data_IF_432850812246
#
_entry.id   IF_432850812246
#
_cell.length_a   1.000
_cell.length_b   1.000
_cell.length_c   1.000
_cell.angle_alpha   90.00
_cell.angle_beta   90.00
_cell.angle_gamma   90.00
#
_symmetry.space_group_name_H-M   'P 1'
#
loop_
_entity.id
_entity.type
_entity.pdbx_description
1 polymer ?
#
# COMPACT_ATOMS: atom_id res chain seq x y z
N UNK A 1 23.81 -21.41 -88.60
CA UNK A 1 24.38 -22.33 -88.72
C UNK A 1 25.31 -22.56 -87.32
N UNK A 2 25.65 -24.18 -87.60
CA UNK A 2 25.82 -24.86 -85.86
C UNK A 2 25.46 -24.88 -84.63
N UNK A 3 24.54 -25.80 -84.42
CA UNK A 3 24.94 -27.65 -83.79
C UNK A 3 24.76 -27.53 -82.54
N UNK A 4 24.23 -27.97 -81.91
CA UNK A 4 24.45 -28.51 -80.44
C UNK A 4 25.56 -29.73 -80.05
N UNK A 5 26.12 -30.04 -79.35
CA UNK A 5 25.43 -31.32 -78.62
C UNK A 5 25.12 -31.44 -76.83
N UNK A 6 23.54 -32.36 -76.68
CA UNK A 6 23.25 -32.85 -75.81
C UNK A 6 24.35 -33.63 -74.79
N UNK A 7 24.18 -33.10 -73.19
CA UNK A 7 24.88 -33.97 -72.38
C UNK A 7 23.56 -34.29 -71.07
N UNK A 8 23.54 -35.53 -70.98
CA UNK A 8 22.46 -36.22 -69.84
C UNK A 8 22.92 -35.99 -68.70
N UNK A 9 22.22 -35.28 -67.92
CA UNK A 9 22.45 -35.45 -66.23
C UNK A 9 21.80 -36.23 -65.87
N UNK A 10 22.06 -37.61 -64.95
CA UNK A 10 21.28 -38.25 -64.03
C UNK A 10 20.74 -37.72 -62.98
N UNK A 11 19.01 -38.01 -63.03
CA UNK A 11 18.69 -37.36 -61.68
C UNK A 11 19.19 -38.21 -60.41
N UNK A 12 20.09 -37.98 -59.10
CA UNK A 12 19.89 -38.82 -58.36
C UNK A 12 19.01 -38.36 -57.20
N UNK A 13 17.66 -38.99 -57.01
CA UNK A 13 17.03 -38.52 -55.50
C UNK A 13 17.40 -39.35 -54.29
N UNK A 14 17.83 -38.10 -54.09
CA UNK A 14 18.14 -37.88 -52.15
C UNK A 14 16.45 -38.20 -51.23
N UNK A 15 16.18 -39.42 -51.21
CA UNK A 15 15.09 -39.21 -49.81
C UNK A 15 15.56 -38.00 -48.85
N UNK A 16 14.58 -37.08 -48.61
CA UNK A 16 14.94 -36.10 -47.21
C UNK A 16 13.96 -37.12 -46.75
N UNK A 17 14.43 -37.65 -45.54
CA UNK A 17 13.01 -37.89 -44.57
C UNK A 17 12.92 -36.97 -43.40
N UNK A 18 11.78 -36.46 -43.67
CA UNK A 18 11.30 -35.30 -43.08
C UNK A 18 11.12 -35.97 -41.29
N UNK A 19 11.51 -35.45 -40.61
CA UNK A 19 11.73 -35.92 -38.91
C UNK A 19 10.38 -34.58 -38.55
N UNK A 20 9.44 -35.22 -38.03
CA UNK A 20 7.94 -34.62 -37.76
C UNK A 20 8.61 -34.43 -35.80
N UNK A 21 9.32 -33.17 -35.72
CA UNK A 21 9.56 -32.41 -34.31
C UNK A 21 8.01 -32.15 -34.25
N UNK A 22 7.36 -32.95 -33.45
CA UNK A 22 6.27 -32.42 -32.67
C UNK A 22 6.47 -31.37 -31.85
N UNK A 23 5.74 -30.49 -31.43
CA UNK A 23 6.28 -29.09 -30.29
C UNK A 23 6.07 -29.72 -29.34
N UNK A 24 7.23 -29.78 -28.49
CA UNK A 24 7.09 -30.09 -26.73
C UNK A 24 6.07 -28.79 -25.95
N UNK A 25 4.94 -29.47 -25.91
CA UNK A 25 4.03 -28.50 -24.86
C UNK A 25 4.85 -28.51 -24.12
N UNK A 26 5.55 -26.92 -23.53
CA UNK A 26 6.00 -26.67 -22.06
C UNK A 26 4.37 -26.86 -21.16
N UNK A 27 3.93 -27.69 -20.46
CA UNK A 27 2.92 -27.67 -19.52
C UNK A 27 3.28 -26.98 -18.63
N UNK A 28 2.68 -25.50 -18.72
CA UNK A 28 2.52 -24.66 -17.37
C UNK A 28 2.68 -25.84 -16.28
N UNK A 29 3.66 -25.08 -15.68
CA UNK A 29 3.78 -25.53 -13.74
C UNK A 29 2.49 -25.35 -13.50
N UNK A 30 1.92 -26.24 -12.70
CA UNK A 30 0.41 -25.77 -11.59
C UNK A 30 1.10 -24.45 -10.45
N UNK A 31 0.28 -23.76 -10.60
CA UNK A 31 0.29 -22.56 -10.07
C UNK A 31 0.65 -22.71 -8.42
N UNK A 32 1.64 -22.17 -8.58
CA UNK A 32 2.64 -22.50 -6.86
C UNK A 32 1.15 -21.72 -5.62
N UNK A 33 1.13 -22.61 -4.56
CA UNK A 33 -0.12 -22.84 -4.16
C UNK A 33 0.64 -22.49 -2.54
N UNK A 34 0.24 -21.44 -1.33
CA UNK A 34 0.77 -20.82 -0.01
C UNK A 34 1.71 -20.58 -0.57
N UNK A 35 2.38 -20.61 0.47
CA UNK A 35 4.05 -20.14 1.12
C UNK A 35 4.98 -20.48 -0.22
N UNK A 36 5.52 -21.16 -0.83
CA UNK A 36 5.93 -21.45 -1.80
C UNK A 36 5.26 -20.06 -2.96
N UNK A 37 4.65 -19.76 -3.43
CA UNK A 37 3.96 -18.30 -4.07
C UNK A 37 4.65 -17.35 -3.28
N UNK A 38 4.59 -17.32 -1.93
CA UNK A 38 5.28 -15.95 -1.16
C UNK A 38 7.00 -16.12 -1.91
N UNK A 39 7.45 -17.17 -1.71
CA UNK A 39 9.13 -17.16 -1.97
C UNK A 39 8.98 -16.87 -3.18
N UNK A 40 8.36 -17.17 -4.27
CA UNK A 40 8.11 -16.82 -5.82
C UNK A 40 7.84 -15.36 -6.11
N UNK A 41 6.65 -14.42 -5.36
CA UNK A 41 6.82 -13.27 -5.25
C UNK A 41 7.61 -12.34 -4.39
N UNK A 42 8.73 -12.63 -3.59
CA UNK A 42 10.09 -12.19 -2.49
C UNK A 42 10.91 -12.02 -4.42
N UNK A 43 11.25 -13.57 -4.88
CA UNK A 43 12.30 -13.56 -5.35
C UNK A 43 12.28 -12.40 -7.03
N UNK A 44 10.79 -12.53 -6.82
CA UNK A 44 11.13 -11.28 -8.54
C UNK A 44 10.58 -10.38 -8.41
N UNK A 45 11.04 -9.89 -6.77
CA UNK A 45 11.08 -8.10 -6.65
C UNK A 45 12.10 -7.41 -6.41
N UNK A 46 12.29 -6.61 -7.03
CA UNK A 46 13.79 -6.06 -7.36
C UNK A 46 14.10 -4.59 -6.93
N UNK A 47 15.44 -4.08 -6.36
CA UNK A 47 15.19 -2.72 -5.63
C UNK A 47 15.90 -2.42 -7.06
N UNK A 48 15.51 -0.91 -7.57
CA UNK A 48 15.08 0.30 -8.55
C UNK A 48 17.25 0.06 -8.70
N UNK A 49 17.46 0.51 -9.83
CA UNK A 49 18.82 0.38 -10.46
C UNK A 49 18.63 2.03 -10.84
N UNK A 50 19.41 2.61 -9.34
CA UNK A 50 19.56 3.82 -9.94
C UNK A 50 20.94 4.23 -10.27
N UNK A 51 21.68 4.86 -11.49
CA UNK A 51 23.27 5.48 -11.62
C UNK A 51 23.72 6.01 -10.53
N UNK A 52 24.65 5.58 -10.34
CA UNK A 52 25.60 5.60 -9.05
C UNK A 52 26.50 7.51 -9.60
N UNK A 53 25.44 8.11 -9.30
CA UNK A 53 26.01 9.77 -8.73
C UNK A 53 25.78 10.58 -8.13
N UNK A 54 26.25 11.44 -7.68
CA UNK A 54 25.82 12.14 -6.22
C UNK A 54 25.65 13.57 -6.96
N UNK A 55 24.13 14.23 -6.30
CA UNK A 55 23.91 15.62 -6.62
C UNK A 55 23.65 16.15 -5.00
N UNK A 56 24.48 17.16 -4.44
CA UNK A 56 23.81 17.67 -3.10
C UNK A 56 22.95 18.64 -3.36
N UNK A 57 21.55 18.74 -2.78
CA UNK A 57 20.65 20.17 -2.53
C UNK A 57 21.77 21.30 -2.36
N UNK A 58 22.97 21.30 -1.85
CA UNK A 58 23.58 22.26 -1.33
C UNK A 58 23.79 22.92 -2.44
N UNK A 59 24.93 21.89 -3.58
CA UNK A 59 24.54 22.94 -4.88
C UNK A 59 23.85 23.77 -5.62
N UNK A 60 22.50 23.84 -5.19
CA UNK A 60 21.69 24.27 -5.88
C UNK A 60 20.80 25.78 -5.24
N UNK A 61 21.10 25.51 -3.92
CA UNK A 61 21.47 26.63 -3.27
C UNK A 61 20.58 26.32 -1.84
N UNK A 62 20.47 25.28 -1.36
CA UNK A 62 19.93 25.20 -0.38
C UNK A 62 19.99 25.27 0.62
N UNK A 63 19.58 25.75 2.04
CA UNK A 63 19.99 25.83 3.04
C UNK A 63 19.20 25.68 4.49
N UNK A 64 20.22 24.55 4.94
CA UNK A 64 19.55 23.31 5.96
C UNK A 64 19.23 24.64 7.46
N UNK A 65 18.75 25.78 7.51
CA UNK A 65 18.40 26.42 8.92
C UNK A 65 17.26 25.98 9.40
N UNK A 66 16.42 25.54 8.38
CA UNK A 66 15.06 24.99 8.97
C UNK A 66 13.83 26.34 8.81
N UNK A 67 14.27 27.27 8.08
CA UNK A 67 13.82 29.12 8.09
C UNK A 67 13.73 29.22 6.48
N UNK A 68 14.64 28.84 5.29
CA UNK A 68 14.41 29.12 4.35
C UNK A 68 13.68 27.89 3.25
N UNK A 69 12.82 28.36 3.07
CA UNK A 69 12.33 27.54 1.89
C UNK A 69 12.81 27.03 0.74
N UNK A 70 13.71 26.25 0.86
CA UNK A 70 14.76 24.87 -0.09
C UNK A 70 13.50 24.13 -1.19
N UNK A 71 12.09 24.61 -1.58
CA UNK A 71 11.74 23.39 -2.34
C UNK A 71 12.28 23.98 -3.59
N UNK A 72 12.40 24.88 -4.19
CA UNK A 72 12.99 25.49 -5.15
C UNK A 72 14.38 24.59 -6.00
N UNK A 73 15.48 24.89 -4.80
CA UNK A 73 16.89 23.92 -4.54
C UNK A 73 16.79 22.81 -4.76
N UNK A 74 15.92 21.98 -4.05
CA UNK A 74 15.62 20.55 -4.10
C UNK A 74 14.75 20.20 -5.40
N UNK A 75 14.27 21.17 -6.00
CA UNK A 75 13.64 20.55 -7.32
C UNK A 75 14.51 20.83 -8.30
N UNK A 76 15.29 21.86 -8.34
CA UNK A 76 16.79 21.98 -9.40
C UNK A 76 18.04 21.02 -9.05
N UNK A 77 17.92 20.03 -8.17
CA UNK A 77 18.86 19.57 -7.79
C UNK A 77 18.24 17.75 -8.54
N UNK A 78 16.83 17.73 -8.32
CA UNK A 78 16.20 16.34 -8.88
C UNK A 78 16.05 16.48 -10.23
N UNK A 79 15.99 17.79 -11.07
CA UNK A 79 15.95 18.13 -12.23
C UNK A 79 17.21 18.09 -13.05
N UNK A 80 18.18 18.60 -12.46
CA UNK A 80 19.75 18.16 -12.35
C UNK A 80 20.44 17.25 -12.51
N UNK A 81 20.18 16.43 -11.76
CA UNK A 81 20.36 14.90 -11.72
C UNK A 81 19.05 14.29 -12.84
N UNK A 82 18.47 14.32 -12.85
CA UNK A 82 17.53 13.31 -13.57
C UNK A 82 17.87 13.77 -15.28
N UNK A 83 17.97 15.19 -15.54
CA UNK A 83 18.83 15.39 -16.93
C UNK A 83 19.75 14.56 -17.26
N UNK A 84 20.86 14.35 -16.33
CA UNK A 84 22.07 13.85 -16.71
C UNK A 84 21.74 12.52 -16.51
N UNK A 85 20.57 11.53 -16.77
CA UNK A 85 20.39 10.31 -16.68
C UNK A 85 20.45 9.71 -15.45
N UNK A 86 20.12 10.49 -14.52
CA UNK A 86 19.78 9.74 -12.97
C UNK A 86 21.03 9.68 -11.90
N UNK A 87 20.81 9.63 -10.43
CA UNK A 87 21.57 9.83 -9.47
C UNK A 87 21.01 9.30 -7.98
N UNK A 88 21.75 9.69 -7.11
CA UNK A 88 21.20 10.39 -5.75
C UNK A 88 21.59 11.91 -5.70
N UNK A 89 20.20 12.20 -5.46
CA UNK A 89 20.26 13.43 -4.41
C UNK A 89 20.42 13.60 -3.23
N UNK A 90 21.37 14.11 -2.99
CA UNK A 90 22.12 14.24 -1.15
C UNK A 90 21.52 14.90 -0.58
N UNK A 91 20.55 14.66 0.58
CA UNK A 91 20.20 15.72 1.53
C UNK A 91 21.50 15.97 3.20
N UNK A 92 22.37 16.59 2.89
CA UNK A 92 23.39 16.46 4.29
C UNK A 92 22.35 16.47 5.43
N UNK A 93 23.24 16.78 6.28
CA UNK A 93 23.18 17.04 8.15
C UNK A 93 22.35 18.42 7.82
N UNK A 94 21.41 18.09 8.65
CA UNK A 94 20.11 19.59 8.88
C UNK A 94 18.87 20.28 8.75
N UNK A 95 18.19 21.19 9.01
CA UNK A 95 16.83 20.68 8.98
C UNK A 95 16.64 21.97 7.55
N UNK A 96 15.66 21.28 6.72
CA UNK A 96 15.62 21.69 5.66
C UNK A 96 14.04 21.57 5.30
N UNK A 97 13.47 23.36 5.36
CA UNK A 97 12.25 23.37 4.87
C UNK A 97 11.76 23.41 3.22
N UNK A 98 10.79 22.72 3.03
CA UNK A 98 10.21 22.16 1.58
C UNK A 98 8.72 22.44 1.75
N UNK A 99 8.14 22.78 0.35
CA UNK A 99 6.62 22.52 -0.06
C UNK A 99 7.16 20.94 -0.65
N UNK A 100 5.78 20.70 -1.67
CA UNK A 100 5.81 19.24 -2.45
C UNK A 100 7.21 18.99 -2.81
N UNK A 101 7.47 18.01 -3.03
CA UNK A 101 9.12 17.43 -3.72
C UNK A 101 8.34 16.91 -4.82
N UNK A 102 8.78 17.03 -6.01
CA UNK A 102 8.66 16.15 -7.57
C UNK A 102 9.77 14.83 -7.89
N UNK A 103 9.59 13.95 -7.73
CA UNK A 103 10.61 12.67 -8.28
C UNK A 103 10.59 12.46 -9.37
N UNK A 104 11.64 12.19 -10.18
CA UNK A 104 11.53 11.71 -11.31
C UNK A 104 12.09 10.28 -11.43
N UNK A 105 12.20 9.85 -12.88
CA UNK A 105 12.75 8.79 -13.33
C UNK A 105 14.43 8.79 -12.53
N UNK A 106 15.25 7.43 -12.27
CA UNK A 106 16.44 6.97 -11.79
C UNK A 106 16.47 8.18 -10.69
N UNK A 107 15.92 8.34 -9.93
CA UNK A 107 16.50 9.04 -8.59
C UNK A 107 16.33 8.53 -7.39
N UNK A 108 17.21 8.88 -6.71
CA UNK A 108 17.13 8.44 -5.30
C UNK A 108 17.54 9.54 -4.33
N UNK A 109 16.71 9.99 -3.25
CA UNK A 109 16.48 11.27 -2.85
C UNK A 109 16.71 10.34 -0.97
N UNK A 110 18.20 11.40 -1.55
CA UNK A 110 18.68 10.29 0.05
C UNK A 110 19.38 11.15 1.35
N UNK A 111 18.52 11.14 2.25
CA UNK A 111 18.52 11.52 3.31
C UNK A 111 19.83 11.38 4.38
N UNK A 112 20.92 11.98 4.06
CA UNK A 112 21.69 11.45 5.35
C UNK A 112 21.07 11.69 6.63
N UNK A 113 21.97 10.91 7.68
CA UNK A 113 21.64 10.80 9.27
C UNK A 113 22.06 12.15 9.67
N UNK A 114 21.00 12.74 10.53
CA UNK A 114 20.84 13.42 11.14
C UNK A 114 20.31 14.81 10.07
N UNK A 115 19.76 14.62 8.71
CA UNK A 115 18.81 15.60 7.96
C UNK A 115 17.47 15.31 8.40
N UNK A 116 16.90 16.16 8.38
CA UNK A 116 15.21 16.09 8.41
C UNK A 116 14.67 17.65 7.66
N UNK A 117 13.76 17.08 6.26
CA UNK A 117 12.74 17.63 5.64
C UNK A 117 11.72 17.46 6.21
N UNK A 118 11.28 19.63 7.06
CA UNK A 118 10.42 19.77 7.06
C UNK A 118 9.41 20.23 6.36
N UNK A 119 8.19 19.62 6.19
CA UNK A 119 7.05 20.12 5.01
C UNK A 119 6.67 21.47 5.25
N UNK A 120 6.21 22.08 4.77
CA UNK A 120 5.32 23.61 5.16
C UNK A 120 3.73 23.42 4.87
N UNK A 121 3.49 23.57 6.09
CA UNK A 121 2.08 23.79 6.77
C UNK A 121 1.31 24.72 6.14
N UNK A 122 1.76 25.63 4.77
CA UNK A 122 0.92 26.29 3.91
C UNK A 122 -0.01 25.58 2.35
N UNK A 123 -0.62 25.84 2.18
CA UNK A 123 -1.45 24.60 1.21
C UNK A 123 -1.10 24.87 0.17
N UNK A 124 -1.09 26.97 -0.11
CA UNK A 124 -0.20 27.28 -1.16
C UNK A 124 1.27 26.23 -2.13
N UNK A 125 1.39 25.97 -1.20
CA UNK A 125 2.80 24.88 -1.45
C UNK A 125 2.87 23.95 -2.18
N UNK A 126 1.62 23.05 -2.18
CA UNK A 126 1.49 22.05 -2.81
C UNK A 126 0.51 22.15 -3.81
N UNK A 127 0.15 23.46 -4.55
CA UNK A 127 -0.50 23.49 -6.04
C UNK A 127 0.99 23.64 -7.43
N UNK A 128 0.69 23.42 -8.27
CA UNK A 128 -1.08 23.49 -8.56
C UNK A 128 -1.69 22.24 -8.34
N UNK A 129 -2.91 21.63 -8.89
CA UNK A 129 -3.08 20.64 -7.95
C UNK A 129 -2.78 19.58 -9.35
N UNK A 130 -2.45 17.91 -8.95
CA UNK A 130 -1.74 17.16 -9.56
C UNK A 130 -2.80 16.04 -9.90
N UNK A 131 -3.06 14.91 -10.21
CA UNK A 131 -3.59 14.09 -10.36
C UNK A 131 -2.97 13.16 -9.04
N UNK A 132 -4.23 13.07 -8.46
CA UNK A 132 -3.77 11.74 -6.87
C UNK A 132 -4.97 11.11 -6.72
N UNK A 133 -5.05 10.12 -5.75
CA UNK A 133 -6.16 9.87 -5.45
C UNK A 133 -6.35 9.98 -3.68
N UNK A 134 -7.36 10.11 -3.31
CA UNK A 134 -7.96 10.07 -2.03
C UNK A 134 -9.04 9.42 -1.35
N UNK A 135 -8.92 8.43 -0.60
CA UNK A 135 -9.69 7.06 -0.45
C UNK A 135 -10.16 6.47 -1.32
N UNK A 136 -9.70 6.29 -2.31
CA UNK A 136 -10.25 5.24 -3.26
C UNK A 136 -10.53 6.05 -4.50
N UNK A 137 -10.30 7.12 -4.59
CA UNK A 137 -11.34 7.86 -5.64
C UNK A 137 -10.53 8.88 -6.55
N UNK A 138 -10.17 8.83 -7.68
CA UNK A 138 -9.42 9.63 -8.69
C UNK A 138 -9.54 11.12 -8.56
N UNK A 139 -8.93 11.97 -8.17
CA UNK A 139 -8.84 13.68 -8.32
C UNK A 139 -8.08 14.78 -9.08
N UNK A 140 -7.90 15.71 -9.03
CA UNK A 140 -7.03 16.76 -9.18
C UNK A 140 -6.93 17.22 -7.79
N UNK A 141 -5.98 17.10 -7.22
CA UNK A 141 -6.14 18.24 -6.38
C UNK A 141 -4.28 18.49 -5.41
N UNK A 142 -4.47 19.26 -4.12
CA UNK A 142 -3.09 19.49 -3.60
C UNK A 142 -1.83 18.42 -3.90
N UNK A 143 -0.79 18.23 -4.53
CA UNK A 143 0.69 17.49 -4.35
C UNK A 143 0.65 16.94 -3.07
N UNK A 144 0.73 15.46 -3.14
CA UNK A 144 1.05 14.76 -1.96
C UNK A 144 3.03 15.76 -1.41
N UNK A 145 3.30 15.26 -0.47
CA UNK A 145 4.39 16.25 0.05
C UNK A 145 5.42 15.55 -0.56
N UNK A 146 6.13 14.62 -0.86
CA UNK A 146 6.69 13.82 -2.11
C UNK A 146 5.74 13.00 -3.01
N UNK A 147 5.78 13.39 -4.14
CA UNK A 147 4.88 12.77 -5.51
C UNK A 147 5.71 12.16 -6.70
N UNK A 148 5.77 11.81 -7.37
CA UNK A 148 6.00 11.22 -8.63
C UNK A 148 5.13 10.26 -9.91
N UNK A 149 4.75 10.74 -10.62
CA UNK A 149 3.84 9.92 -11.44
C UNK A 149 4.34 9.49 -12.47
N UNK A 150 3.98 8.28 -12.87
CA UNK A 150 4.46 7.49 -14.27
C UNK A 150 6.45 7.55 -14.12
N UNK A 151 6.61 7.19 -12.93
CA UNK A 151 7.99 7.20 -12.98
C UNK A 151 8.61 5.50 -12.49
N UNK A 152 9.83 5.92 -13.25
CA UNK A 152 10.41 4.43 -13.27
C UNK A 152 12.10 4.96 -12.25
N UNK A 153 12.24 3.33 -11.41
CA UNK A 153 13.48 3.34 -10.70
C UNK A 153 13.47 4.67 -9.99
N UNK A 154 12.76 4.97 -8.56
CA UNK A 154 12.42 5.91 -8.14
C UNK A 154 12.20 5.62 -6.35
N UNK A 155 13.49 6.11 -5.63
CA UNK A 155 13.86 5.56 -4.54
C UNK A 155 13.90 7.15 -3.37
N UNK A 156 13.64 6.70 -2.40
CA UNK A 156 13.69 7.40 -0.73
C UNK A 156 14.54 6.83 -0.14
N UNK A 157 15.88 7.33 0.29
CA UNK A 157 16.39 6.43 1.21
C UNK A 157 17.52 6.92 2.22
N UNK A 158 18.06 6.36 3.13
CA UNK A 158 18.72 6.58 4.18
C UNK A 158 18.57 6.45 5.66
N UNK A 159 18.61 7.70 6.41
CA UNK A 159 18.64 7.74 7.90
C UNK A 159 18.26 8.92 8.18
N UNK A 160 17.57 10.05 8.06
CA UNK A 160 17.00 11.04 7.95
C UNK A 160 15.59 11.27 8.35
N UNK A 161 15.06 11.98 8.96
CA UNK A 161 13.62 12.46 8.90
C UNK A 161 12.79 12.90 7.72
N UNK A 162 11.41 12.80 7.52
CA UNK A 162 10.54 13.08 6.42
C UNK A 162 9.28 13.85 7.84
N UNK A 163 9.02 14.87 7.91
CA UNK A 163 8.96 15.91 8.88
C UNK A 163 7.66 16.43 8.11
N UNK A 164 5.90 15.94 8.34
CA UNK A 164 5.09 16.53 7.55
C UNK A 164 4.38 17.49 8.45
N UNK A 165 5.07 17.84 9.58
CA UNK A 165 4.74 19.58 10.54
C UNK A 165 3.11 19.43 10.47
N UNK A 166 2.33 18.02 10.26
CA UNK A 166 0.61 18.01 10.71
C UNK A 166 0.79 17.86 12.47
N UNK A 167 -0.59 18.56 12.88
CA UNK A 167 -0.98 18.99 14.05
C UNK A 167 -1.95 19.29 14.22
N UNK A 168 -2.63 19.41 15.42
CA UNK A 168 -3.89 19.73 16.20
C UNK A 168 -4.20 21.55 15.48
N UNK A 169 -3.55 22.49 14.67
CA UNK A 169 -3.24 23.34 14.45
C UNK A 169 -3.38 23.60 12.92
N UNK A 170 -2.80 22.40 12.49
CA UNK A 170 -2.10 22.09 11.18
C UNK A 170 -2.62 20.92 10.35
N UNK A 171 -3.58 20.75 9.24
CA UNK A 171 -3.57 19.77 8.21
C UNK A 171 -4.79 19.04 9.24
N UNK A 172 -4.28 18.31 10.35
CA UNK A 172 -5.77 17.39 11.43
C UNK A 172 -6.66 18.21 11.93
N UNK A 173 -6.89 19.20 12.06
CA UNK A 173 -7.77 20.07 11.96
C UNK A 173 -9.18 19.81 10.66
N UNK A 174 -8.66 19.43 9.22
CA UNK A 174 -9.70 19.56 8.85
C UNK A 174 -10.42 18.13 8.48
N UNK A 175 -10.12 17.13 9.30
CA UNK A 175 -10.94 16.10 9.20
C UNK A 175 -12.15 16.47 10.24
N UNK A 176 -12.31 17.63 10.69
CA UNK A 176 -13.49 17.82 11.48
C UNK A 176 -13.74 17.32 12.90
N UNK A 177 -12.32 16.52 13.16
CA UNK A 177 -12.78 15.73 14.68
C UNK A 177 -12.24 16.80 15.46
N UNK A 178 -12.80 17.18 16.99
CA UNK A 178 -12.23 18.10 17.84
C UNK A 178 -11.20 17.34 18.64
N UNK A 179 -10.63 16.12 18.93
CA UNK A 179 -9.81 15.66 19.05
C UNK A 179 -8.60 15.96 18.05
N UNK A 180 -8.80 16.46 17.41
CA UNK A 180 -7.32 16.57 16.39
C UNK A 180 -7.28 18.43 16.06
N UNK A 181 -8.35 19.20 17.05
CA UNK A 181 -7.94 20.55 17.01
C UNK A 181 -9.01 21.66 16.19
N UNK A 182 -10.20 20.50 16.10
CA UNK A 182 -11.31 20.99 14.81
C UNK A 182 -11.89 21.74 15.51
N UNK A 183 -12.67 22.77 15.44
CA UNK A 183 -13.65 23.56 16.17
C UNK A 183 -14.69 24.52 15.33
N UNK A 184 -16.14 24.14 15.74
CA UNK A 184 -16.79 24.99 14.82
C UNK A 184 -16.90 25.76 14.00
N UNK A 185 -17.30 25.97 13.05
CA UNK A 185 -16.73 27.35 12.16
C UNK A 185 -15.37 26.93 11.40
N UNK A 186 -14.42 26.42 12.23
CA UNK A 186 -13.41 26.20 10.95
C UNK A 186 -13.99 25.32 9.77
N UNK A 187 -12.87 25.54 8.54
CA UNK A 187 -12.70 24.50 7.26
C UNK A 187 -12.83 23.06 8.05
N UNK A 188 -13.76 22.13 7.48
CA UNK A 188 -13.34 21.20 6.85
C UNK A 188 -13.55 19.93 5.69
N UNK A 189 -13.06 19.05 5.85
CA UNK A 189 -13.51 18.10 4.70
C UNK A 189 -14.31 17.34 4.13
N UNK A 190 -15.31 17.45 5.19
CA UNK A 190 -16.94 16.67 5.41
C UNK A 190 -17.72 16.92 3.88
N UNK A 191 -17.67 17.92 3.56
CA UNK A 191 -18.66 18.12 2.23
C UNK A 191 -18.10 18.08 0.76
N UNK A 192 -16.46 18.28 0.82
CA UNK A 192 -15.24 17.86 -0.50
C UNK A 192 -15.16 16.66 -0.89
N UNK A 193 -15.19 15.87 0.86
CA UNK A 193 -15.75 14.45 0.91
C UNK A 193 -16.73 13.91 0.20
N UNK A 194 -18.21 14.08 0.38
CA UNK A 194 -18.84 13.99 0.06
C UNK A 194 -19.25 14.31 -1.56
N UNK A 195 -18.85 15.76 -1.99
CA UNK A 195 -18.73 15.88 -3.43
C UNK A 195 -17.56 15.38 -4.30
N UNK A 196 -16.91 14.39 -3.69
CA UNK A 196 -15.65 13.62 -4.59
C UNK A 196 -16.22 11.84 -5.11
N UNK A 197 -16.73 11.75 -3.83
CA UNK A 197 -17.47 10.67 -3.48
C UNK A 197 -18.48 10.50 -4.82
N UNK A 198 -19.53 11.71 -4.93
CA UNK A 198 -20.25 11.69 -5.74
C UNK A 198 -19.91 11.75 -7.25
N UNK A 199 -18.85 12.49 -7.09
CA UNK A 199 -18.14 12.93 -8.76
C UNK A 199 -17.59 11.31 -8.86
N UNK A 200 -17.26 10.36 -8.23
CA UNK A 200 -16.59 9.17 -8.33
C UNK A 200 -17.85 8.25 -8.41
N UNK A 201 -19.26 7.92 -8.13
CA UNK A 201 -20.05 7.13 -8.34
C UNK A 201 -20.53 7.63 -9.72
N UNK A 202 -21.02 8.84 -10.22
CA UNK A 202 -21.68 9.61 -11.22
C UNK A 202 -20.39 9.51 -12.22
N UNK A 203 -19.25 8.79 -12.29
CA UNK A 203 -17.96 8.36 -13.32
C UNK A 203 -18.12 9.79 -14.26
N UNK A 204 -18.08 10.78 -12.95
CA UNK A 204 -16.92 12.82 -13.88
C UNK A 204 -15.56 12.15 -14.33
N UNK A 205 -15.67 12.61 -15.52
CA UNK A 205 -13.89 12.55 -16.21
C UNK A 205 -13.09 13.36 -15.21
N UNK A 206 -11.81 12.78 -14.56
CA UNK A 206 -11.26 12.70 -13.15
C UNK A 206 -10.77 14.54 -13.64
N UNK A 207 -10.63 14.65 -14.58
CA UNK A 207 -9.98 16.25 -14.48
C UNK A 207 -10.56 17.05 -14.37
N UNK A 208 -11.91 17.07 -14.30
CA UNK A 208 -13.20 17.52 -14.20
C UNK A 208 -13.84 17.41 -12.48
N UNK A 209 -12.86 16.56 -11.97
CA UNK A 209 -13.04 16.42 -9.93
C UNK A 209 -11.47 17.28 -9.44
N UNK A 210 -11.95 18.91 -10.02
CA UNK A 210 -10.72 19.63 -9.40
C UNK A 210 -11.21 19.87 -7.73
N UNK A 211 -10.28 20.06 -7.05
CA UNK A 211 -9.79 20.28 -5.03
C UNK A 211 -8.38 20.87 -5.97
N UNK A 212 -8.24 21.03 -4.26
CA UNK A 212 -7.11 22.10 -4.57
C UNK A 212 -7.21 23.14 -3.68
N UNK A 213 -6.61 24.50 -4.18
CA UNK A 213 -6.63 25.77 -3.46
C UNK A 213 -8.20 26.14 -2.68
N UNK A 214 -9.28 25.33 -2.70
CA UNK A 214 -10.92 26.11 -2.50
C UNK A 214 -10.78 24.46 -1.35
N UNK A 215 -10.61 24.10 -1.53
CA UNK A 215 -10.46 22.29 -1.18
C UNK A 215 -10.01 22.00 0.24
N UNK A 216 -10.46 21.20 1.44
CA UNK A 216 -9.88 21.00 2.18
C UNK A 216 -9.16 19.45 2.72
N UNK A 217 -9.51 18.75 1.52
CA UNK A 217 -9.17 17.18 1.02
C UNK A 217 -7.57 17.28 1.21
N UNK A 218 -6.93 16.97 2.54
CA UNK A 218 -4.99 16.67 3.34
C UNK A 218 -4.87 15.80 1.76
N UNK A 219 -3.41 16.48 1.72
CA UNK A 219 -2.78 15.01 1.00
C UNK A 219 -1.85 14.13 1.38
N UNK A 220 -2.16 13.26 0.75
CA UNK A 220 -1.40 12.21 1.27
C UNK A 220 0.65 12.75 1.16
N UNK A 221 1.46 11.73 2.66
CA UNK A 221 2.97 11.97 2.31
C UNK A 221 3.25 12.15 1.52
N UNK A 222 3.66 10.67 0.83
CA UNK A 222 4.54 9.76 -0.17
C UNK A 222 3.44 9.03 -0.93
N UNK A 223 3.19 9.85 -2.29
CA UNK A 223 2.20 8.85 -3.24
C UNK A 223 3.11 8.88 -4.30
N UNK A 224 3.32 7.77 -4.86
CA UNK A 224 3.95 7.47 -6.35
C UNK A 224 2.87 6.99 -6.74
N UNK A 225 2.73 7.67 -7.80
CA UNK A 225 1.11 7.02 -8.90
C UNK A 225 2.01 6.46 -10.11
N UNK A 226 1.36 5.01 -10.64
CA UNK A 226 1.61 4.24 -11.57
C UNK A 226 3.22 4.53 -11.54
N UNK A 227 4.32 4.23 -11.02
CA UNK A 227 5.95 3.85 -10.92
C UNK A 227 5.76 2.52 -11.20
N UNK A 228 7.18 2.32 -11.14
CA UNK A 228 7.88 0.92 -11.68
C UNK A 228 9.00 1.07 -10.62
N UNK A 229 9.07 -0.36 -10.02
CA UNK A 229 10.73 -0.48 -9.60
C UNK A 229 10.86 0.81 -8.24
N UNK A 230 10.25 1.18 -7.13
CA UNK A 230 10.23 2.47 -6.24
C UNK A 230 11.07 1.50 -4.85
N UNK A 231 11.37 1.96 -4.30
CA UNK A 231 12.26 1.84 -3.18
C UNK A 231 12.09 3.15 -2.05
N UNK A 232 11.52 2.87 -0.72
CA UNK A 232 11.40 3.51 0.54
C UNK A 232 12.23 2.54 1.74
N UNK A 233 13.39 3.33 1.71
CA UNK A 233 14.32 2.68 2.71
C UNK A 233 14.79 3.26 4.16
N UNK A 234 15.18 3.03 5.17
CA UNK A 234 15.55 3.44 6.23
C UNK A 234 15.16 4.82 7.13
N UNK A 235 14.20 5.63 6.12
CA UNK A 235 13.90 6.85 6.68
C UNK A 235 12.59 6.84 7.75
N UNK A 236 12.98 7.88 8.53
CA UNK A 236 11.99 7.94 9.70
C UNK A 236 10.60 8.88 9.09
N UNK A 237 9.35 8.63 8.99
CA UNK A 237 8.34 9.58 8.65
C UNK A 237 7.15 9.98 10.02
N UNK A 238 7.18 11.32 9.93
CA UNK A 238 6.47 11.72 11.33
C UNK A 238 5.21 12.61 10.97
N UNK A 239 4.55 12.92 11.42
CA UNK A 239 3.26 14.29 11.50
C UNK A 239 3.09 14.35 10.17
N UNK A 240 2.21 13.17 9.38
CA UNK A 240 1.64 13.40 8.36
C UNK A 240 0.08 13.95 8.58
N UNK A 241 -0.03 14.40 7.11
CA UNK A 241 -1.51 15.48 7.01
C UNK A 241 -2.37 13.90 6.79
N UNK A 242 -2.09 12.93 6.39
CA UNK A 242 -2.74 12.07 6.08
C UNK A 242 -2.37 10.71 5.76
N UNK A 243 -2.42 9.72 4.85
CA UNK A 243 -1.54 8.29 4.42
C UNK A 243 0.11 8.79 4.84
N UNK A 244 0.59 8.14 5.21
CA UNK A 244 1.95 7.88 4.96
C UNK A 244 2.88 7.85 3.65
N UNK A 245 2.59 6.34 3.86
CA UNK A 245 3.36 5.93 2.16
C UNK A 245 2.22 5.25 1.66
N UNK A 246 1.48 5.85 0.64
CA UNK A 246 0.68 6.02 -0.38
C UNK A 246 0.87 5.40 -2.17
N UNK A 247 1.51 4.25 -2.43
CA UNK A 247 1.83 3.66 -3.55
C UNK A 247 0.75 3.52 -4.72
N UNK A 248 0.25 4.05 -5.06
CA UNK A 248 -1.09 3.87 -5.98
C UNK A 248 -0.97 3.49 -7.72
N UNK A 249 -0.98 2.33 -8.35
CA UNK A 249 -1.42 1.41 -9.31
C UNK A 249 0.83 0.93 -9.71
N UNK A 250 1.14 0.89 -8.74
CA UNK A 250 2.30 0.64 -9.06
C UNK A 250 2.63 -0.80 -8.93
N UNK A 251 4.10 -1.00 -8.98
CA UNK A 251 4.68 -2.58 -9.70
C UNK A 251 6.33 -2.52 -8.82
N UNK A 252 6.26 -3.47 -8.54
CA UNK A 252 7.75 -3.96 -7.83
C UNK A 252 8.25 -2.52 -7.37
N UNK A 253 7.26 -2.56 -5.29
CA UNK A 253 7.70 -2.13 -4.60
C UNK A 253 8.02 -2.04 -3.40
N UNK A 254 9.59 -1.97 -3.11
CA UNK A 254 9.84 -1.80 -1.54
C UNK A 254 9.98 -1.22 -0.54
N UNK A 255 9.27 -1.34 0.82
CA UNK A 255 9.41 -0.40 1.71
C UNK A 255 10.03 -1.13 2.95
N UNK A 256 11.48 -0.65 3.19
CA UNK A 256 12.20 -1.91 3.98
C UNK A 256 12.74 -0.41 5.14
N UNK A 257 12.76 -1.37 6.02
CA UNK A 257 13.14 -0.38 7.45
C UNK A 257 12.91 1.22 7.91
N UNK A 258 11.70 1.04 7.18
CA UNK A 258 11.14 2.45 7.45
C UNK A 258 10.74 2.54 8.95
N UNK A 259 10.73 4.05 9.89
CA UNK A 259 10.02 3.76 11.05
C UNK A 259 8.54 4.61 10.90
N UNK A 260 7.89 4.55 10.96
CA UNK A 260 6.18 5.70 11.01
C UNK A 260 6.26 5.66 11.75
N UNK A 261 5.71 6.82 12.44
CA UNK A 261 5.26 7.30 13.79
C UNK A 261 4.19 8.64 13.84
N UNK A 262 2.97 8.53 13.44
CA UNK A 262 2.26 9.40 13.08
C UNK A 262 0.44 9.40 13.49
N UNK A 263 0.24 10.42 14.64
CA UNK A 263 -0.79 9.87 15.33
C UNK A 263 -1.73 10.83 15.02
N UNK A 264 -1.75 11.47 13.99
CA UNK A 264 -3.41 12.41 13.46
C UNK A 264 -4.03 11.45 12.61
N UNK A 265 -5.61 11.90 12.29
CA UNK A 265 -6.23 11.56 11.91
C UNK A 265 -6.34 10.90 10.20
N UNK A 266 -6.35 9.42 10.44
CA UNK A 266 -6.12 8.83 8.72
C UNK A 266 -4.53 8.92 8.52
N UNK A 267 -4.13 8.78 9.42
CA UNK A 267 -2.45 8.16 9.59
C UNK A 267 -1.71 6.77 9.61
N UNK A 268 -2.30 6.10 8.41
CA UNK A 268 -2.06 5.19 8.08
C UNK A 268 -0.45 4.76 7.59
N UNK A 269 -0.27 3.89 8.09
CA UNK A 269 1.78 3.70 7.85
C UNK A 269 1.69 3.73 6.20
N UNK A 270 1.14 2.47 5.73
CA UNK A 270 1.46 2.14 4.61
C UNK A 270 0.33 1.69 3.62
N UNK A 271 0.13 2.16 2.88
CA UNK A 271 -1.37 1.90 2.11
C UNK A 271 -1.14 1.80 0.30
N UNK A 272 -0.55 0.14 0.07
CA UNK A 272 -0.65 -0.51 -1.39
C UNK A 272 -2.22 -0.31 -1.58
N UNK A 273 -1.95 0.54 -2.69
CA UNK A 273 -3.63 0.66 -3.22
C UNK A 273 -3.51 0.25 -4.56
N UNK A 274 -4.16 -0.45 -5.25
CA UNK A 274 -4.11 -1.61 -6.76
C UNK A 274 -2.51 -1.88 -6.77
N UNK A 275 -1.93 -1.99 -6.50
CA UNK A 275 -0.17 -2.41 -6.51
C UNK A 275 0.01 -4.07 -6.64
N UNK A 276 1.01 -4.16 -7.56
CA UNK A 276 1.34 -5.53 -7.77
C UNK A 276 2.89 -5.89 -7.45
N UNK A 277 3.64 -6.92 -7.00
CA UNK A 277 5.01 -6.99 -6.27
C UNK A 277 5.42 -6.28 -5.00
N UNK A 278 4.49 -6.45 -4.08
CA UNK A 278 4.94 -5.18 -3.04
C UNK A 278 5.48 -6.19 -1.54
N UNK A 279 6.98 -5.38 -1.15
CA UNK A 279 7.70 -6.22 -0.22
C UNK A 279 7.95 -4.55 1.10
N UNK A 280 7.04 -5.22 2.37
CA UNK A 280 7.14 -4.55 3.23
C UNK A 280 7.88 -5.07 4.11
N UNK A 281 9.23 -4.90 4.88
CA UNK A 281 9.89 -5.84 5.39
C UNK A 281 10.38 -4.45 6.46
N UNK A 282 10.90 -5.71 7.86
CA UNK A 282 11.71 -4.79 8.67
C UNK A 282 11.09 -3.35 9.13
N UNK A 283 9.68 -3.00 8.87
CA UNK A 283 9.76 -2.02 9.00
C UNK A 283 8.94 -1.53 10.71
N UNK A 284 8.66 -0.42 11.40
CA UNK A 284 8.45 0.14 12.57
C UNK A 284 7.02 0.90 12.24
N UNK A 285 6.09 0.41 12.75
CA UNK A 285 4.34 1.23 12.51
C UNK A 285 3.95 1.57 13.90
N UNK A 286 3.96 2.66 14.13
CA UNK A 286 3.30 3.79 15.17
C UNK A 286 2.26 4.44 14.98
N UNK A 287 0.97 4.35 14.70
CA UNK A 287 0.15 4.61 13.63
C UNK A 287 -0.90 5.29 14.27
N UNK A 288 -1.84 6.68 14.19
CA UNK A 288 -2.83 7.31 14.44
C UNK A 288 -4.41 6.20 13.75
N UNK A 289 -3.94 5.56 12.47
CA UNK A 289 -4.79 4.89 12.35
C UNK A 289 -3.96 3.30 11.75
N UNK A 290 -5.04 2.35 10.82
CA UNK A 290 -4.39 1.12 10.19
C UNK A 290 -2.53 1.52 10.40
N UNK A 291 -1.88 0.43 10.71
CA UNK A 291 -0.57 0.39 10.25
C UNK A 291 0.02 -0.29 8.95
N UNK A 292 -0.58 -1.00 8.29
CA UNK A 292 -1.13 -1.45 6.46
C UNK A 292 -1.96 -1.12 6.70
N UNK A 293 -2.40 -0.83 5.19
CA UNK A 293 -4.19 -0.63 4.96
C UNK A 293 -3.50 -1.32 3.12
N UNK A 294 -4.08 -2.56 2.76
CA UNK A 294 -4.05 -3.18 1.62
C UNK A 294 -5.35 -2.45 0.86
N UNK A 295 -5.46 -1.81 0.32
CA UNK A 295 -6.85 -0.83 -0.73
C UNK A 295 -6.48 -1.54 -2.96
N UNK A 296 -7.63 -1.12 -3.25
CA UNK A 296 -7.76 -1.35 -4.47
C UNK A 296 -9.13 -0.35 -5.33
N UNK A 297 -9.02 0.77 -4.89
CA UNK A 297 -10.08 1.61 -5.29
C UNK A 297 -11.66 1.64 -4.34
N UNK A 298 -12.42 2.51 -4.23
CA UNK A 298 -13.52 2.87 -3.75
C UNK A 298 -14.64 3.27 -5.08
N UNK A 299 -15.97 1.82 -4.76
CA UNK A 299 -17.04 1.80 -5.25
C UNK A 299 -17.06 2.38 -6.54
N UNK A 300 -17.50 2.84 -7.41
CA UNK A 300 -17.68 2.93 -8.93
C UNK A 300 -16.59 3.21 -9.22
N UNK A 301 -15.43 4.35 -8.96
CA UNK A 301 -14.06 4.17 -9.21
C UNK A 301 -13.16 3.42 -8.95
N UNK A 302 -13.54 2.79 -7.94
CA UNK A 302 -12.58 1.43 -8.57
C UNK A 302 -12.58 0.95 -9.07
N UNK A 303 -14.06 0.07 -9.21
CA UNK A 303 -14.65 -1.21 -10.18
C UNK A 303 -14.23 -0.27 -12.21
N UNK A 304 -14.10 1.04 -12.17
CA UNK A 304 -13.52 2.01 -13.18
C UNK A 304 -12.27 1.57 -14.03
N UNK A 305 -11.18 1.32 -12.53
CA UNK A 305 -9.88 1.38 -12.49
C UNK A 305 -9.75 -0.47 -12.76
N UNK A 306 -10.44 -1.30 -11.81
CA UNK A 306 -10.66 -2.41 -12.35
C UNK A 306 -9.11 -3.39 -12.07
N UNK A 307 -8.42 -2.45 -11.16
CA UNK A 307 -6.53 -3.13 -10.93
C UNK A 307 -6.85 -3.82 -9.48
N UNK A 308 -6.79 -4.78 -9.19
CA UNK A 308 -6.94 -5.14 -7.56
C UNK A 308 -4.94 -5.25 -6.94
N UNK A 309 -4.77 -5.18 -5.79
CA UNK A 309 -3.74 -4.81 -5.16
C UNK A 309 -3.19 -6.55 -4.97
N UNK A 310 -1.78 -7.11 -5.44
CA UNK A 310 -1.57 -8.78 -5.48
C UNK A 310 -0.04 -8.90 -5.19
N UNK A 311 -0.22 -9.90 -5.12
CA UNK A 311 1.73 -10.44 -5.05
C UNK A 311 2.04 -9.26 -3.95
N UNK A 312 1.38 -9.50 -2.46
CA UNK A 312 1.61 -8.61 -1.49
C UNK A 312 2.70 -9.40 -0.40
N UNK A 313 3.84 -9.11 0.05
CA UNK A 313 4.51 -9.95 1.36
C UNK A 313 4.97 -8.86 2.07
N UNK A 314 4.75 -9.15 3.83
CA UNK A 314 4.56 -8.18 4.46
C UNK A 314 5.50 -9.23 5.71
N UNK A 315 6.54 -8.78 5.80
CA UNK A 315 7.53 -9.67 7.05
C UNK A 315 8.42 -8.73 8.21
N UNK A 316 8.45 -9.53 9.04
CA UNK A 316 9.73 -9.15 10.08
C UNK A 316 9.28 -7.48 10.34
N UNK A 317 7.60 -7.54 10.08
CA UNK A 317 7.75 -6.05 10.97
C UNK A 317 6.95 -5.84 12.02
N UNK A 318 7.44 -5.01 12.98
CA UNK A 318 6.42 -4.51 14.07
C UNK A 318 5.99 -3.51 13.85
N UNK A 319 4.43 -3.75 14.55
CA UNK A 319 3.31 -3.12 13.93
C UNK A 319 2.79 -2.92 16.05
N UNK A 320 2.29 -1.34 15.92
CA UNK A 320 1.88 -1.06 17.40
C UNK A 320 1.32 -0.33 17.56
N UNK A 321 0.56 0.91 17.82
CA UNK A 321 -0.49 1.43 18.04
C UNK A 321 -1.40 1.32 16.05
N UNK A 322 -2.21 1.65 16.25
CA UNK A 322 -3.30 1.74 15.01
C UNK A 322 -4.49 0.94 15.27
N UNK A 323 -5.49 1.19 14.25
CA UNK A 323 -7.12 0.37 14.44
C UNK A 323 -6.67 -0.87 13.78
N UNK A 324 -5.77 -1.08 12.96
CA UNK A 324 -5.58 -2.21 12.47
C UNK A 324 -3.82 -2.65 12.41
N UNK A 325 -3.57 -3.84 12.68
CA UNK A 325 -2.26 -3.35 12.27
C UNK A 325 -2.10 -4.43 10.96
N UNK A 326 -2.38 -5.60 10.45
CA UNK A 326 -2.73 -5.42 8.84
C UNK A 326 -4.02 -5.82 8.30
N UNK A 327 -4.61 -4.67 7.85
CA UNK A 327 -6.14 -4.29 7.09
C UNK A 327 -5.95 -4.76 5.77
N UNK A 328 -6.85 -4.72 5.35
CA UNK A 328 -7.29 -5.04 3.86
C UNK A 328 -8.81 -4.59 3.76
N UNK A 329 -8.87 -3.17 3.21
CA UNK A 329 -10.05 -2.35 2.92
C UNK A 329 -10.02 -1.18 3.56
N UNK A 330 -10.92 -0.30 3.51
CA UNK A 330 -12.15 -0.33 3.40
C UNK A 330 -12.23 -0.19 1.64
N UNK A 331 -11.69 0.21 0.86
CA UNK A 331 -11.69 0.55 -0.47
C UNK A 331 -10.81 -0.39 -1.09
N UNK A 332 -11.46 -1.80 -1.33
CA UNK A 332 -11.33 -2.83 -2.16
C UNK A 332 -11.90 -3.42 -2.85
N UNK A 333 -12.63 -2.27 -3.88
CA UNK A 333 -13.82 -2.59 -5.03
C UNK A 333 -12.82 -3.52 -6.29
N UNK A 334 -11.33 -2.72 -7.00
CA UNK A 334 -10.94 -3.79 -7.54
C UNK A 334 -10.44 -5.25 -7.37
N UNK A 335 -10.85 -5.41 -5.71
CA UNK A 335 -10.12 -6.93 -5.59
C UNK A 335 -8.70 -6.68 -4.58
N UNK A 336 -8.62 -7.87 -3.98
CA UNK A 336 -7.03 -8.02 -3.21
C UNK A 336 -6.65 -9.64 -3.44
N UNK A 337 -5.74 -10.11 -3.80
CA UNK A 337 -5.10 -11.63 -4.02
C UNK A 337 -3.55 -11.54 -3.91
N UNK A 338 -3.69 -12.58 -3.14
CA UNK A 338 -2.06 -12.91 -3.00
C UNK A 338 -1.44 -12.38 -2.09
N UNK A 339 -1.77 -12.22 -0.17
CA UNK A 339 -1.38 -11.39 0.24
C UNK A 339 -0.82 -12.36 1.55
N UNK A 340 0.55 -12.28 1.77
CA UNK A 340 1.30 -13.25 2.44
C UNK A 340 1.84 -12.28 4.21
N UNK A 341 1.75 -12.54 4.87
CA UNK A 341 2.79 -11.82 6.46
C UNK A 341 2.89 -13.54 7.29
N UNK A 342 4.51 -12.64 7.90
CA UNK A 342 5.22 -13.30 8.07
C UNK A 342 5.95 -12.49 9.05
N UNK A 343 6.85 -13.48 10.17
CA UNK A 343 7.39 -12.71 11.28
C UNK A 343 7.05 -11.64 11.90
N UNK A 344 5.52 -11.16 12.05
CA UNK A 344 5.40 -10.09 12.62
C UNK A 344 5.51 -10.19 14.15
N UNK A 345 5.50 -8.73 14.54
CA UNK A 345 4.82 -8.49 16.31
C UNK A 345 4.22 -7.51 16.16
N UNK A 346 2.76 -7.51 17.17
CA UNK A 346 2.03 -6.52 17.32
C UNK A 346 2.14 -6.33 19.19
N UNK A 347 2.76 -5.01 19.64
CA UNK A 347 3.37 -4.96 20.86
C UNK A 347 2.49 -3.86 21.55
N UNK A 348 1.30 -2.87 21.03
CA UNK A 348 1.31 -2.32 21.47
C UNK A 348 -0.44 -2.51 22.36
N UNK A 349 -0.48 -1.51 23.38
CA UNK A 349 -2.17 -1.89 24.15
C UNK A 349 -3.54 -1.22 23.22
N UNK A 350 -3.03 -0.65 22.89
CA UNK A 350 -4.80 0.14 21.79
C UNK A 350 -4.29 -0.05 20.07
N UNK A 351 -3.86 -1.16 19.74
CA UNK A 351 -4.09 -1.50 18.42
C UNK A 351 -5.37 -2.23 18.38
N UNK A 352 -6.31 -2.02 17.32
CA UNK A 352 -7.52 -2.58 17.45
C UNK A 352 -7.55 -4.07 17.05
N UNK A 353 -7.52 -4.50 15.47
CA UNK A 353 -7.27 -5.89 15.45
C UNK A 353 -5.93 -6.34 15.00
N UNK A 354 -5.74 -7.25 15.12
CA UNK A 354 -4.36 -7.25 14.52
C UNK A 354 -4.47 -8.01 13.02
N UNK A 355 -5.41 -8.44 12.11
CA UNK A 355 -5.82 -8.99 11.12
C UNK A 355 -6.93 -8.64 10.70
N UNK A 356 -7.50 -7.68 9.75
CA UNK A 356 -8.67 -7.31 9.90
C UNK A 356 -9.15 -6.68 8.11
N UNK A 357 -9.93 -7.52 7.99
CA UNK A 357 -10.83 -7.47 6.22
C UNK A 357 -11.77 -6.67 6.61
N UNK A 358 -11.99 -5.34 6.09
CA UNK A 358 -13.15 -4.61 6.15
C UNK A 358 -13.83 -4.20 4.40
N UNK A 359 -15.31 -4.95 4.32
CA UNK A 359 -15.99 -3.96 3.26
C UNK A 359 -17.81 -3.75 3.08
N UNK A 360 -18.30 -3.76 2.40
CA UNK A 360 -19.55 -3.92 2.07
C UNK A 360 -20.03 -4.17 0.91
N UNK A 361 -21.17 -4.20 0.72
CA UNK A 361 -22.29 -4.59 -0.54
C UNK A 361 -21.93 -3.19 -1.36
N UNK A 362 -21.49 -2.13 -1.05
CA UNK A 362 -21.38 -1.13 -1.84
C UNK A 362 -20.25 -1.40 -2.74
N UNK A 363 -19.31 -1.63 -1.76
CA UNK A 363 -17.95 -1.74 -2.24
C UNK A 363 -17.18 -3.10 -3.57
N UNK A 364 -18.37 -4.15 -2.46
CA UNK A 364 -17.99 -5.33 -3.53
C UNK A 364 -16.64 -5.98 -3.49
N UNK A 365 -15.86 -6.71 -4.28
CA UNK A 365 -14.74 -6.95 -4.20
C UNK A 365 -14.73 -8.44 -4.10
N UNK A 366 -13.36 -8.87 -4.95
CA UNK A 366 -13.39 -10.29 -4.29
C UNK A 366 -11.55 -10.59 -3.79
N UNK A 367 -11.47 -10.74 -2.08
CA UNK A 367 -10.36 -11.06 -1.47
C UNK A 367 -10.08 -12.67 -0.96
N UNK A 368 -8.96 -12.86 -1.53
CA UNK A 368 -8.29 -14.38 -1.52
C UNK A 368 -7.06 -14.58 -1.43
N UNK A 369 -6.61 -15.57 -1.38
CA UNK A 369 -5.88 -16.32 -0.97
C UNK A 369 -4.90 -15.14 0.11
N UNK A 370 -5.06 -15.28 1.17
CA UNK A 370 -4.59 -14.12 2.15
C UNK A 370 -4.04 -15.21 3.41
N UNK A 371 -2.86 -15.34 3.52
CA UNK A 371 -2.03 -16.20 4.17
C UNK A 371 -1.39 -15.57 5.59
N UNK A 372 -1.28 -15.78 6.11
CA UNK A 372 -0.54 -15.53 7.80
C UNK A 372 -0.08 -16.30 8.50
N UNK A 373 1.10 -16.26 8.99
CA UNK A 373 1.98 -17.08 9.63
C UNK A 373 2.65 -16.60 10.84
N UNK A 374 3.58 -17.39 11.69
CA UNK A 374 4.66 -16.72 12.39
C UNK A 374 4.23 -15.22 13.52
N UNK A 375 3.31 -15.08 13.43
CA UNK A 375 2.64 -13.93 13.93
C UNK A 375 2.51 -13.67 15.71
N UNK A 376 3.13 -13.01 16.22
CA UNK A 376 3.40 -12.45 17.90
C UNK A 376 2.69 -11.51 18.19
N UNK A 377 1.51 -11.36 18.97
CA UNK A 377 0.51 -10.58 19.50
C UNK A 377 0.66 -10.50 21.01
N UNK A 378 1.18 -9.38 21.49
CA UNK A 378 1.14 -9.03 22.76
C UNK A 378 -0.39 -8.77 23.35
N UNK A 379 -1.31 -8.20 22.56
CA UNK A 379 -2.67 -7.50 22.70
C UNK A 379 -3.19 -7.05 21.80
N UNK A 380 -4.41 -7.52 21.61
CA UNK A 380 -5.26 -5.76 20.92
C UNK A 380 -6.31 -5.77 21.56
N UNK A 381 -7.30 -4.82 21.07
CA UNK A 381 -8.64 -4.31 21.74
C UNK A 381 -9.66 -4.43 21.13
N UNK A 382 -9.60 -5.89 20.03
CA UNK A 382 -10.62 -6.21 19.53
C UNK A 382 -10.97 -7.53 19.05
N UNK A 383 -10.01 -7.80 18.27
CA UNK A 383 -9.88 -9.30 18.07
C UNK A 383 -8.73 -9.45 16.95
N UNK A 384 -8.10 -10.99 17.07
CA UNK A 384 -6.70 -11.45 16.42
C UNK A 384 -7.21 -11.04 15.27
N UNK A 385 -8.26 -12.17 14.66
CA UNK A 385 -9.08 -12.27 12.96
C UNK A 385 -10.16 -11.10 13.28
N UNK A 386 -10.53 -9.94 12.52
CA UNK A 386 -11.74 -9.88 12.36
C UNK A 386 -11.77 -9.91 10.58
N UNK A 387 -13.03 -10.01 10.01
CA UNK A 387 -13.21 -9.86 8.62
C UNK A 387 -15.16 -9.14 9.04
N UNK A 388 -15.08 -7.94 8.88
CA UNK A 388 -16.43 -7.45 8.55
C UNK A 388 -16.57 -6.91 7.09
N UNK A 389 -18.36 -7.60 6.61
CA UNK A 389 -18.84 -7.24 5.24
C UNK A 389 -20.06 -6.26 6.33
N UNK A 390 -20.41 -5.83 6.79
CA UNK A 390 -21.17 -4.99 7.59
C UNK A 390 -20.63 -3.58 7.74
N UNK A 391 -19.47 -3.41 7.38
CA UNK A 391 -18.66 -2.26 7.54
C UNK A 391 -19.26 -0.82 7.09
N UNK A 392 -19.18 0.24 7.60
CA UNK A 392 -19.91 1.22 6.86
C UNK A 392 -21.34 1.32 6.53
N UNK A 393 -21.75 1.15 5.25
CA UNK A 393 -22.73 0.61 4.08
C UNK A 393 -23.62 -0.83 4.55
N UNK A 394 -22.80 -1.16 4.64
CA UNK A 394 -23.27 -2.84 5.28
C UNK A 394 -23.73 -3.52 3.80
N UNK A 395 -24.78 -4.08 4.53
CA UNK A 395 -25.94 -4.91 3.26
C UNK A 395 -26.80 -3.84 1.92
N UNK A 396 -26.35 -2.29 2.15
CA UNK A 396 -27.28 -2.04 1.46
C UNK A 396 -26.29 -1.44 0.08
N UNK A 397 -26.28 -2.40 -0.62
CA UNK A 397 -25.43 -2.12 -1.73
C UNK A 397 -25.80 -3.17 -2.78
N UNK A 398 -25.70 -3.16 -4.59
CA UNK A 398 -25.15 -4.29 -5.37
C UNK A 398 -24.59 -5.20 -5.47
N UNK A 399 -23.40 -4.77 -5.10
CA UNK A 399 -21.74 -5.50 -5.00
C UNK A 399 -21.48 -6.37 -4.06
N UNK A 400 -22.39 -7.50 -3.89
CA UNK A 400 -21.71 -8.58 -3.01
C UNK A 400 -20.31 -8.68 -2.79
N UNK A 401 -19.46 -8.77 -1.66
CA UNK A 401 -18.14 -8.91 -1.89
C UNK A 401 -17.72 -10.56 -1.40
N UNK A 402 -16.43 -10.84 -1.69
CA UNK A 402 -16.38 -12.23 -1.91
C UNK A 402 -15.16 -12.33 -1.08
N UNK A 403 -14.94 -13.19 -0.15
CA UNK A 403 -13.67 -13.07 0.81
C UNK A 403 -13.51 -14.38 1.39
N UNK A 404 -12.93 -15.20 0.87
CA UNK A 404 -12.51 -16.59 1.05
C UNK A 404 -10.79 -16.96 0.77
N UNK A 405 -10.51 -17.95 1.40
CA UNK A 405 -9.13 -18.65 1.73
C UNK A 405 -8.29 -17.49 2.59
N UNK A 406 -8.55 -17.75 3.53
CA UNK A 406 -8.13 -16.80 4.89
C UNK A 406 -7.56 -17.85 5.90
N UNK A 407 -6.05 -17.61 5.62
CA UNK A 407 -5.62 -18.86 6.99
C UNK A 407 -4.69 -18.05 8.00
N UNK A 408 -4.29 -18.38 9.07
CA UNK A 408 -3.63 -18.45 10.35
C UNK A 408 -3.25 -19.57 10.57
N UNK A 409 -1.82 -19.42 11.00
CA UNK A 409 -1.36 -20.67 11.04
C UNK A 409 0.00 -20.08 12.22
N UNK A 410 0.27 -20.81 13.27
CA UNK A 410 1.27 -20.31 14.17
C UNK A 410 1.05 -18.92 14.74
N UNK A 411 -0.01 -18.83 14.93
CA UNK A 411 -0.47 -16.67 15.41
C UNK A 411 -0.59 -17.10 16.96
N UNK A 412 0.31 -16.70 17.74
CA UNK A 412 0.08 -16.17 19.53
C UNK A 412 -0.72 -15.05 19.91
N UNK A 413 -1.41 -14.65 20.60
CA UNK A 413 -2.04 -13.66 21.11
C UNK A 413 -1.85 -13.97 22.69
N UNK A 414 -1.46 -12.91 23.53
CA UNK A 414 -1.49 -12.60 24.78
C UNK A 414 -2.65 -12.41 25.46
N UNK A 415 -3.77 -11.15 24.55
CA UNK A 415 -4.71 -11.26 25.32
C UNK A 415 -5.62 -10.24 23.81
N UNK A 416 -7.23 -10.84 24.40
CA UNK A 416 -8.02 -9.78 23.07
C UNK A 416 -8.96 -10.17 23.74
N UNK A 417 -10.03 -9.25 23.39
CA UNK A 417 -11.62 -9.34 23.75
C UNK A 417 -11.78 -10.87 22.91
N UNK A 418 -11.88 -10.71 21.51
CA UNK A 418 -12.03 -11.55 20.50
C UNK A 418 -11.13 -12.53 20.30
N UNK A 419 -11.36 -13.68 19.73
CA UNK A 419 -10.50 -14.44 19.06
C UNK A 419 -10.45 -14.37 17.70
N UNK A 420 -11.35 -14.36 17.10
CA UNK A 420 -12.25 -14.50 16.02
C UNK A 420 -13.31 -13.50 16.00
N UNK A 421 -13.54 -12.25 14.79
CA UNK A 421 -14.64 -11.86 14.65
C UNK A 421 -15.11 -11.88 13.23
N UNK A 422 -15.94 -12.83 12.86
CA UNK A 422 -16.34 -12.94 11.84
C UNK A 422 -18.06 -12.96 11.48
N UNK A 423 -18.10 -11.78 10.49
CA UNK A 423 -19.35 -11.17 10.39
C UNK A 423 -19.75 -10.85 8.66
N UNK A 424 -19.99 -11.88 8.02
CA UNK A 424 -20.16 -12.44 6.61
C UNK A 424 -21.82 -11.64 6.40
N UNK A 425 -22.20 -11.61 4.85
CA UNK A 425 -23.49 -10.60 5.00
C UNK A 425 -24.22 -11.94 4.60
N UNK A 426 -25.91 -12.18 4.30
CA UNK A 426 -26.43 -12.60 3.45
C UNK A 426 -26.47 -12.83 2.37
N UNK A 427 -26.37 -14.04 1.34
CA UNK A 427 -25.71 -13.91 0.00
C UNK A 427 -24.46 -13.90 -0.22
N UNK A 428 -23.62 -13.08 1.05
CA UNK A 428 -22.56 -12.79 0.48
C UNK A 428 -20.76 -13.45 2.29
N UNK A 429 -21.36 -14.90 1.86
CA UNK A 429 -20.71 -15.38 2.93
C UNK A 429 -19.35 -15.57 2.99
N UNK A 430 -18.85 -14.96 4.37
CA UNK A 430 -17.07 -15.67 4.38
C UNK A 430 -16.88 -17.18 4.13
N UNK A 431 -16.11 -17.45 2.99
CA UNK A 431 -15.57 -18.82 3.28
C UNK A 431 -14.21 -19.28 3.37
N UNK A 432 -14.17 -20.46 3.48
CA UNK A 432 -12.72 -20.99 3.91
C UNK A 432 -11.77 -20.69 4.50
N UNK A 433 -11.92 -20.26 5.63
CA UNK A 433 -11.49 -19.80 7.02
C UNK A 433 -10.82 -21.06 7.62
N UNK A 434 -9.39 -20.74 7.98
CA UNK A 434 -8.13 -21.67 8.37
C UNK A 434 -7.65 -21.26 9.82
N UNK A 435 -7.59 -21.92 11.08
CA UNK A 435 -6.81 -21.39 11.81
C UNK A 435 -5.99 -22.66 12.17
N UNK A 436 -4.58 -22.34 12.28
CA UNK A 436 -4.37 -23.83 12.25
C UNK A 436 -2.98 -23.66 13.33
N UNK A 437 -2.72 -24.89 14.15
CA UNK A 437 -1.67 -24.38 15.56
C UNK A 437 -1.34 -22.83 16.06
N UNK A 438 -2.59 -22.50 16.45
CA UNK A 438 -2.83 -20.79 16.75
C UNK A 438 -2.65 -21.10 18.79
N UNK A 439 -2.35 -20.50 19.16
CA UNK A 439 -2.60 -20.27 20.65
C UNK A 439 -3.43 -18.92 21.56
N UNK A 440 -4.29 -18.62 21.67
CA UNK A 440 -5.14 -17.36 21.91
C UNK A 440 -4.96 -17.46 23.26
N UNK A 441 -4.53 -16.30 24.23
CA UNK A 441 -4.62 -16.16 25.74
C UNK A 441 -5.50 -15.25 26.26
N UNK A 442 -5.92 -15.16 27.33
CA UNK A 442 -7.44 -14.02 27.88
C UNK A 442 -8.01 -13.62 26.68
N UNK A 443 -8.70 -14.37 25.98
CA UNK A 443 -9.72 -14.18 25.61
C UNK A 443 -11.08 -13.95 26.32
N UNK A 444 -11.37 -12.90 26.21
CA UNK A 444 -12.54 -12.31 27.44
C UNK A 444 -14.18 -12.25 26.93
N UNK A 445 -14.40 -12.36 25.68
CA UNK A 445 -15.84 -12.14 24.99
C UNK A 445 -15.77 -13.40 24.49
N UNK A 446 -15.11 -14.16 23.47
CA UNK A 446 -14.96 -15.28 23.53
C UNK A 446 -15.20 -14.97 21.59
N UNK A 447 -15.53 -15.84 20.50
CA UNK A 447 -15.65 -15.74 18.96
C UNK A 447 -16.70 -15.56 18.62
N UNK A 448 -17.19 -14.60 17.73
CA UNK A 448 -18.17 -13.81 16.99
C UNK A 448 -18.21 -14.74 15.41
N UNK A 449 -19.00 -15.30 14.97
CA UNK A 449 -18.91 -16.26 13.70
C UNK A 449 -20.50 -15.68 12.93
N UNK A 450 -20.78 -15.10 12.32
CA UNK A 450 -21.51 -14.93 11.51
C UNK A 450 -21.80 -14.76 10.19
N UNK A 451 -22.84 -15.95 8.76
CA UNK A 451 -22.39 -15.84 7.77
C UNK A 451 -21.46 -16.41 7.09
N UNK A 452 -20.58 -17.24 7.82
CA UNK A 452 -19.44 -17.87 7.25
C UNK A 452 -19.69 -19.14 7.13
N UNK A 453 -19.16 -20.01 6.34
CA UNK A 453 -19.01 -21.16 5.26
C UNK A 453 -17.65 -21.97 5.45
N UNK A 454 -17.55 -22.81 5.71
CA UNK A 454 -16.09 -23.59 6.05
C UNK A 454 -14.90 -22.74 7.06
N UNK A 455 -15.39 -22.76 8.36
CA UNK A 455 -14.41 -22.31 9.40
C UNK A 455 -13.74 -23.71 9.58
N UNK A 456 -12.84 -23.54 9.74
CA UNK A 456 -11.49 -24.70 9.74
C UNK A 456 -10.89 -24.41 11.30
N UNK A 457 -10.62 -24.66 12.23
CA UNK A 457 -9.95 -25.32 13.78
C UNK A 457 -9.19 -25.87 13.68
N UNK A 458 -7.83 -25.89 13.52
CA UNK A 458 -6.98 -27.50 13.41
C UNK A 458 -5.66 -27.19 14.53
N UNK A 459 -6.00 -27.79 15.50
CA UNK A 459 -5.37 -27.44 16.93
C UNK A 459 -4.72 -26.11 17.52
N UNK A 460 -6.14 -25.73 17.46
CA UNK A 460 -6.11 -24.04 17.83
C UNK A 460 -6.75 -24.09 19.47
N UNK A 461 -5.96 -23.61 20.28
CA UNK A 461 -6.08 -23.20 21.96
C UNK A 461 -6.74 -22.20 21.87
N UNK A 462 -7.61 -22.44 22.85
CA UNK A 462 -8.75 -20.22 23.42
C UNK A 462 -8.07 -20.79 25.02
N UNK A 463 -7.43 -19.84 25.44
CA UNK A 463 -7.75 -20.03 27.54
C UNK A 463 -7.38 -21.21 27.43
N UNK A 464 -6.35 -21.66 26.93
CA UNK A 464 -6.05 -23.49 27.38
C UNK A 464 -6.62 -24.25 27.05
N UNK A 465 -7.79 -24.34 26.75
CA UNK A 465 -8.39 -25.44 26.07
C UNK A 465 -8.32 -25.69 24.60
N UNK A 466 -8.70 -26.71 23.92
CA UNK A 466 -8.97 -26.91 22.48
C UNK A 466 -9.92 -26.92 22.32
N UNK A 467 -10.04 -25.65 20.82
CA UNK A 467 -11.52 -25.47 20.52
C UNK A 467 -11.80 -25.99 19.25
N UNK A 468 -13.04 -26.58 18.64
CA UNK A 468 -13.37 -26.64 17.51
C UNK A 468 -14.14 -25.11 16.77
N UNK A 469 -14.50 -25.58 15.71
CA UNK A 469 -15.86 -24.61 15.24
C UNK A 469 -16.87 -24.92 15.50
#
# INVERSE_FOLDING_TARGET
MNCAPLLSRRLVLTTAVAGSALPVRCLASPPATGWRRCAEIVAAIHPPQIPSRDTGVTDFGAVGDGQTDCTAAFQRAIDASHNAGGGRVTVPPGHWLCGALILKSNIDLHLAKGATISFSTDPAKYLPPVLTRWEGVELMNYAPLIYAFGQTNVAITGEGVLDGNADNTHWWPWCSAPKFGWTEGRPNQIADRAKLFAMGEANIPVVQRGFGAASTLRPPFIQFYRCRNVLIEGVTIRRAPFWQIHPVLCANVIVRGVTMSSYGPNNDGCDPESCDHVLIENCTFDTGDDCIAIKSGRNADGRRIGVPSQNIVIRNCLLKNGHGGITIGSEISGGVKHVYVENCRMEAADLGSAIRIKSNAVRGGTLEHIHVRDVAIARVSHAVLTIDLNYEEGANGPFRPVVRDVTLERVTSGASPNGIDLQGLPGAEVSDIVLKDCDLKNVTAGNIVRNVRRLTMDNVIINGARVTP
#
